data_IF_461479921694
#
_entry.id   IF_461479921694
#
_cell.length_a   1.000
_cell.length_b   1.000
_cell.length_c   1.000
_cell.angle_alpha   90.00
_cell.angle_beta   90.00
_cell.angle_gamma   90.00
#
_symmetry.space_group_name_H-M   'P 1'
#
loop_
_entity.id
_entity.type
_entity.pdbx_description
1 polymer ?
#
# COMPACT_ATOMS: atom_id res chain seq x y z
N UNK A 1 9.20 16.47 3.49
CA UNK A 1 8.57 15.23 3.81
C UNK A 1 6.85 14.69 3.86
N UNK A 2 6.40 16.06 3.89
CA UNK A 2 4.87 15.51 3.72
C UNK A 2 4.69 15.55 2.72
N UNK A 3 5.01 16.48 1.55
CA UNK A 3 4.78 16.11 0.12
C UNK A 3 5.23 14.26 -0.29
N UNK A 4 5.97 14.25 0.06
CA UNK A 4 6.45 12.25 -0.42
C UNK A 4 5.26 11.45 0.25
N UNK A 5 4.89 11.43 1.77
CA UNK A 5 4.29 10.64 2.58
C UNK A 5 3.07 10.84 1.74
N UNK A 6 2.30 12.10 1.27
CA UNK A 6 1.30 11.93 0.54
C UNK A 6 0.46 11.23 -0.47
N UNK A 7 1.91 11.33 -1.25
CA UNK A 7 2.13 10.71 -2.63
C UNK A 7 2.11 8.78 -2.50
N UNK A 8 2.51 8.64 -1.34
CA UNK A 8 3.05 7.05 -1.03
C UNK A 8 1.65 7.14 -0.54
N UNK A 9 0.94 7.69 0.27
CA UNK A 9 -0.15 7.26 1.11
C UNK A 9 -1.34 7.17 0.00
N UNK A 10 -1.72 8.16 -0.83
CA UNK A 10 -2.24 7.76 -1.95
C UNK A 10 -1.99 6.58 -3.55
N UNK A 11 -0.74 6.14 -3.46
CA UNK A 11 -0.41 4.83 -3.82
C UNK A 11 -0.69 3.61 -3.45
N UNK A 12 -0.60 3.57 -1.81
CA UNK A 12 -0.76 2.72 -1.55
C UNK A 12 -2.28 2.26 -1.61
N UNK A 13 -3.02 3.81 -1.04
CA UNK A 13 -4.39 3.31 -1.23
C UNK A 13 -5.46 2.83 -2.42
N UNK A 14 -4.60 3.24 -3.48
CA UNK A 14 -4.94 2.48 -4.69
C UNK A 14 -4.59 1.20 -4.97
N UNK A 15 -3.15 0.69 -4.90
CA UNK A 15 -2.74 -0.84 -4.89
C UNK A 15 -3.72 -1.88 -3.75
N UNK A 16 -4.18 -1.03 -2.81
CA UNK A 16 -5.31 -1.61 -2.30
C UNK A 16 -6.37 -2.12 -2.53
N UNK A 17 -6.87 -0.98 -3.02
CA UNK A 17 -8.32 -0.79 -3.66
C UNK A 17 -8.00 -1.96 -5.13
N UNK A 18 -7.24 -1.58 -5.45
CA UNK A 18 -6.85 -3.03 -7.02
C UNK A 18 -6.93 -4.51 -6.67
N UNK A 19 -5.66 -4.62 -5.26
CA UNK A 19 -6.04 -5.73 -4.61
C UNK A 19 -7.37 -6.31 -4.12
N UNK A 20 -8.01 -5.60 -3.85
CA UNK A 20 -9.72 -6.01 -3.07
C UNK A 20 -10.41 -6.19 -4.05
N UNK A 21 -10.55 -5.22 -5.17
CA UNK A 21 -11.76 -5.08 -5.92
C UNK A 21 -11.08 -6.00 -7.00
N UNK A 22 -10.03 -6.35 -7.40
CA UNK A 22 -9.68 -7.28 -8.80
C UNK A 22 -8.87 -8.53 -8.49
N UNK A 23 -8.26 -8.64 -7.60
CA UNK A 23 -7.64 -9.50 -7.59
C UNK A 23 -8.56 -11.05 -6.37
N UNK A 24 -8.99 -10.15 -5.12
CA UNK A 24 -10.00 -10.90 -4.85
C UNK A 24 -11.16 -11.35 -5.24
N UNK A 25 -11.99 -11.12 -5.93
CA UNK A 25 -12.46 -11.80 -6.94
C UNK A 25 -12.19 -12.28 -8.17
N UNK A 26 -10.94 -12.39 -8.98
CA UNK A 26 -10.14 -13.25 -9.38
C UNK A 26 -9.92 -14.41 -9.31
N UNK A 27 -9.76 -14.44 -7.44
CA UNK A 27 -9.79 -16.04 -6.57
C UNK A 27 -10.69 -16.32 -6.60
N UNK A 28 -11.88 -15.76 -5.92
CA UNK A 28 -13.08 -16.84 -5.94
C UNK A 28 -14.02 -17.01 -6.72
N UNK A 29 -14.26 -15.93 -7.46
CA UNK A 29 -15.28 -16.11 -8.54
C UNK A 29 -14.50 -17.18 -10.09
N UNK A 30 -13.25 -17.06 -10.15
CA UNK A 30 -12.67 -17.59 -11.32
C UNK A 30 -11.82 -18.69 -10.94
N UNK A 31 -11.38 -18.59 -9.21
CA UNK A 31 -10.14 -19.97 -8.56
C UNK A 31 -9.02 -19.84 -9.56
N UNK A 32 -8.33 -18.74 -9.61
CA UNK A 32 -7.28 -17.90 -10.04
C UNK A 32 -6.40 -17.54 -9.04
N UNK A 33 -5.67 -18.01 -8.11
CA UNK A 33 -5.08 -17.25 -7.03
C UNK A 33 -3.66 -16.55 -7.07
N UNK A 34 -2.85 -16.17 -8.73
CA UNK A 34 -1.90 -15.94 -8.98
C UNK A 34 -2.26 -14.50 -9.58
N UNK A 35 -2.99 -14.17 -9.12
CA UNK A 35 -3.75 -12.68 -9.03
C UNK A 35 -3.09 -11.94 -7.72
N UNK A 36 -3.81 -12.78 -6.75
CA UNK A 36 -3.82 -12.17 -5.32
C UNK A 36 -2.37 -12.66 -5.17
N UNK A 37 -1.35 -13.46 -5.66
CA UNK A 37 -0.59 -13.53 -5.16
C UNK A 37 0.97 -12.42 -6.07
N UNK A 38 0.84 -11.86 -7.48
CA UNK A 38 1.32 -11.32 -7.52
C UNK A 38 0.95 -9.61 -6.95
N UNK A 39 -0.13 -9.38 -6.83
CA UNK A 39 -0.68 -7.96 -6.56
C UNK A 39 -0.35 -8.06 -4.99
N UNK A 40 -0.72 -8.72 -4.31
CA UNK A 40 -0.10 -9.18 -3.19
C UNK A 40 0.93 -8.74 -2.45
N UNK A 41 2.21 -9.08 -3.50
CA UNK A 41 3.24 -8.88 -3.02
C UNK A 41 3.62 -7.55 -3.72
N UNK A 42 3.06 -7.10 -4.43
CA UNK A 42 3.48 -5.34 -5.05
C UNK A 42 2.96 -4.30 -3.88
N UNK A 43 1.67 -4.91 -3.37
CA UNK A 43 1.28 -4.17 -2.58
C UNK A 43 1.34 -4.30 -0.99
N UNK A 44 2.28 -5.56 -0.95
CA UNK A 44 3.46 -5.43 0.63
C UNK A 44 4.08 -4.69 0.65
N UNK A 45 4.73 -5.00 -0.60
CA UNK A 45 6.47 -3.53 -0.86
C UNK A 45 6.17 -2.43 -0.76
N UNK A 46 5.28 -1.87 -1.51
CA UNK A 46 4.07 -0.73 -1.00
C UNK A 46 3.54 -0.23 0.39
N UNK A 47 3.50 -0.23 0.73
CA UNK A 47 3.20 -0.52 2.49
C UNK A 47 4.55 -0.93 2.72
N UNK A 48 5.55 -1.49 2.95
CA UNK A 48 6.74 -1.60 3.69
C UNK A 48 7.45 0.22 3.26
N UNK A 49 7.78 0.54 2.18
CA UNK A 49 7.27 2.00 1.73
C UNK A 49 7.19 2.75 2.45
N UNK A 50 5.87 2.88 2.14
CA UNK A 50 4.87 3.60 2.93
C UNK A 50 4.97 3.92 4.63
N UNK A 51 5.48 2.65 5.09
CA UNK A 51 5.78 2.71 6.76
C UNK A 51 7.35 3.77 7.02
N UNK A 52 8.35 3.20 5.86
CA UNK A 52 9.36 4.25 6.24
C UNK A 52 9.10 5.40 6.13
N UNK A 53 8.07 5.73 5.29
CA UNK A 53 7.98 7.09 4.70
C UNK A 53 6.77 7.81 5.59
N UNK A 54 6.01 7.38 6.52
CA UNK A 54 5.07 7.65 7.75
C UNK A 54 6.37 8.18 8.84
N UNK A 55 7.24 7.25 9.46
CA UNK A 55 7.73 6.89 10.35
C UNK A 55 8.81 8.26 10.28
N UNK A 56 9.44 8.21 9.30
CA UNK A 56 10.40 9.45 8.42
C UNK A 56 9.52 10.59 9.07
N UNK A 57 8.42 11.16 8.45
CA UNK A 57 7.38 11.97 8.83
C UNK A 57 6.93 12.37 9.82
N UNK A 58 6.79 11.50 10.56
CA UNK A 58 6.11 11.37 12.24
C UNK A 58 7.33 11.71 13.22
N UNK A 59 8.93 11.47 12.88
CA UNK A 59 9.60 11.92 14.07
C UNK A 59 9.51 13.38 13.85
N UNK A 60 10.22 13.95 12.65
CA UNK A 60 10.12 15.61 13.09
C UNK A 60 9.01 16.52 13.77
N UNK A 61 7.82 15.68 13.23
CA UNK A 61 6.44 15.99 13.95
C UNK A 61 6.31 16.11 15.03
N UNK A 62 6.63 15.09 15.89
CA UNK A 62 6.77 14.64 17.51
C UNK A 62 7.79 15.61 18.52
N UNK A 63 9.06 15.81 17.35
CA UNK A 63 10.14 16.74 18.02
C UNK A 63 9.54 18.09 18.35
N UNK A 64 8.44 18.90 17.71
CA UNK A 64 7.92 19.79 17.85
C UNK A 64 6.88 20.45 18.95
N UNK A 65 6.52 19.52 19.61
CA UNK A 65 5.76 19.24 20.55
C UNK A 65 6.47 19.29 21.72
#
# INVERSE_FOLDING_TARGET
MINIYRKTALIEGFSYLILLFIAMPLKYFFNIPEGVKYFGWIHGVLFLIFMVALVAAAIPIQMEF
#
